data_IF_545695516461
#
_entry.id   IF_545695516461
#
_cell.length_a   1.000
_cell.length_b   1.000
_cell.length_c   1.000
_cell.angle_alpha   90.00
_cell.angle_beta   90.00
_cell.angle_gamma   90.00
#
_symmetry.space_group_name_H-M   'P 1'
#
loop_
_entity.id
_entity.type
_entity.pdbx_description
1 polymer ?
#
# COMPACT_ATOMS: atom_id res chain seq x y z
N UNK A 1 6.86 37.92 63.39
CA UNK A 1 5.40 37.66 63.15
C UNK A 1 5.35 38.71 61.64
N UNK A 2 5.45 38.94 60.48
CA UNK A 2 5.44 39.91 59.63
C UNK A 2 3.96 39.95 59.47
N UNK A 3 3.92 41.67 59.36
CA UNK A 3 2.40 41.60 59.10
C UNK A 3 2.04 41.37 58.29
N UNK A 4 0.39 41.26 58.07
CA UNK A 4 -0.31 40.73 56.85
C UNK A 4 0.19 41.91 55.63
N UNK A 5 0.35 43.02 55.89
CA UNK A 5 0.40 44.29 54.88
C UNK A 5 1.98 43.56 54.28
N UNK A 6 3.02 43.61 55.30
CA UNK A 6 4.51 42.78 54.49
C UNK A 6 4.10 42.27 53.77
N UNK A 7 3.54 40.86 54.07
CA UNK A 7 3.22 39.86 53.17
C UNK A 7 2.42 40.07 52.21
N UNK A 8 1.14 41.34 51.70
CA UNK A 8 0.60 41.93 50.53
C UNK A 8 1.49 42.34 50.23
N UNK A 9 2.57 43.32 50.66
CA UNK A 9 3.89 44.10 49.91
C UNK A 9 5.02 42.79 49.24
N UNK A 10 5.15 42.04 49.66
CA UNK A 10 5.92 40.91 49.04
C UNK A 10 5.04 39.96 47.91
N UNK A 11 4.17 39.63 48.23
CA UNK A 11 3.32 38.93 47.12
C UNK A 11 3.20 39.98 45.64
N UNK A 12 2.81 41.37 45.73
CA UNK A 12 2.51 42.47 44.97
C UNK A 12 4.27 42.69 44.17
N UNK A 13 5.16 42.71 44.81
CA UNK A 13 6.46 42.14 44.31
C UNK A 13 7.19 41.37 43.26
N UNK A 14 6.52 40.17 44.26
CA UNK A 14 6.77 38.62 43.09
C UNK A 14 5.81 38.68 42.03
N UNK A 15 4.40 39.23 41.90
CA UNK A 15 3.74 39.25 40.87
C UNK A 15 4.04 40.04 39.73
N UNK A 16 4.91 41.49 39.94
CA UNK A 16 5.19 42.17 39.28
C UNK A 16 6.46 41.39 38.57
N UNK A 17 7.35 41.09 39.36
CA UNK A 17 8.53 40.16 38.86
C UNK A 17 8.09 38.93 37.86
N UNK A 18 7.13 38.33 38.32
CA UNK A 18 6.79 37.15 37.36
C UNK A 18 6.39 37.75 36.11
N UNK A 19 5.01 38.74 36.02
CA UNK A 19 4.61 39.67 34.79
C UNK A 19 6.24 40.36 33.90
N UNK A 20 6.77 40.78 34.20
CA UNK A 20 7.96 41.24 33.90
C UNK A 20 9.30 40.14 33.13
N UNK A 21 9.03 38.43 33.71
CA UNK A 21 9.82 37.41 33.48
C UNK A 21 8.99 37.60 32.21
N UNK A 22 7.05 36.97 32.22
CA UNK A 22 6.49 36.45 31.10
C UNK A 22 6.94 37.28 30.12
N UNK A 23 7.10 38.64 30.48
CA UNK A 23 7.05 39.78 29.38
C UNK A 23 8.60 39.71 28.08
N UNK A 24 9.45 39.65 29.15
CA UNK A 24 10.57 38.92 28.74
C UNK A 24 10.93 37.89 28.06
N UNK A 25 10.28 36.74 28.44
CA UNK A 25 10.12 35.66 27.68
C UNK A 25 9.25 35.44 26.43
N UNK A 26 7.92 35.84 26.51
CA UNK A 26 7.17 36.51 25.25
C UNK A 26 8.10 37.44 23.99
N UNK A 27 8.87 38.37 24.40
CA UNK A 27 9.70 38.81 23.85
C UNK A 27 10.67 38.66 23.11
N UNK A 28 11.59 37.73 23.64
CA UNK A 28 12.56 36.72 23.44
C UNK A 28 12.09 35.30 22.53
N UNK A 29 10.55 34.99 22.48
CA UNK A 29 10.30 34.01 21.78
C UNK A 29 9.68 34.86 20.76
N UNK A 30 8.89 35.85 20.65
CA UNK A 30 8.67 36.34 19.50
C UNK A 30 9.65 36.70 18.36
N UNK A 31 10.92 37.61 19.47
CA UNK A 31 12.53 37.49 18.43
C UNK A 31 13.04 36.17 17.83
N UNK A 32 12.90 35.03 18.65
CA UNK A 32 13.24 34.22 17.71
C UNK A 32 12.20 33.59 16.31
N UNK A 33 10.92 33.91 16.74
CA UNK A 33 10.39 33.44 15.85
C UNK A 33 10.53 34.81 14.80
N UNK A 34 10.55 35.82 14.73
CA UNK A 34 10.73 36.39 13.52
C UNK A 34 12.52 36.30 12.64
N UNK A 35 13.20 36.08 13.75
CA UNK A 35 14.62 35.39 13.39
C UNK A 35 14.27 34.33 12.53
N UNK A 36 13.77 33.01 12.92
CA UNK A 36 13.35 31.92 12.38
C UNK A 36 12.70 32.19 10.74
N UNK A 37 11.69 32.93 11.01
CA UNK A 37 10.63 33.64 9.53
C UNK A 37 11.37 34.37 8.38
N UNK A 38 12.30 34.93 9.32
CA UNK A 38 13.29 35.90 7.99
C UNK A 38 14.47 34.82 7.47
N UNK A 39 15.00 33.92 8.31
CA UNK A 39 16.31 32.93 7.85
C UNK A 39 15.33 32.05 6.55
N UNK A 40 13.94 31.59 6.99
CA UNK A 40 13.11 30.75 6.18
C UNK A 40 12.69 31.83 4.95
N UNK A 41 12.13 32.83 5.59
CA UNK A 41 12.03 33.62 4.06
C UNK A 41 13.36 33.89 3.07
N UNK A 42 14.77 33.99 3.69
CA UNK A 42 16.13 34.06 2.89
C UNK A 42 16.19 33.03 2.38
N UNK A 43 15.76 32.16 2.58
CA UNK A 43 16.54 30.72 2.14
C UNK A 43 15.17 30.32 0.97
N UNK A 44 14.04 31.30 1.08
CA UNK A 44 13.43 30.66 -0.10
C UNK A 44 13.29 31.59 -1.25
N UNK A 45 13.62 33.43 -1.03
CA UNK A 45 14.30 34.08 -1.92
C UNK A 45 15.57 33.55 -2.34
N UNK A 46 16.51 32.91 -1.55
CA UNK A 46 17.91 32.30 -2.28
C UNK A 46 17.28 31.22 -2.94
N UNK A 47 16.52 30.65 -2.47
CA UNK A 47 15.91 28.85 -3.67
C UNK A 47 15.26 29.23 -4.92
N UNK A 48 14.18 30.77 -4.81
CA UNK A 48 13.73 31.11 -6.06
C UNK A 48 14.91 32.09 -7.09
N UNK A 49 15.55 32.76 -6.39
CA UNK A 49 17.16 33.68 -7.30
C UNK A 49 17.38 32.29 -7.93
N UNK A 50 18.20 31.19 -7.37
CA UNK A 50 18.80 30.44 -7.47
C UNK A 50 18.02 29.81 -8.80
N UNK A 51 16.88 29.85 -8.92
CA UNK A 51 15.74 28.91 -9.64
C UNK A 51 15.89 29.85 -11.21
N UNK A 52 15.50 30.91 -10.37
CA UNK A 52 14.78 32.19 -12.16
C UNK A 52 16.74 32.22 -12.66
N UNK A 53 17.66 32.12 -12.22
CA UNK A 53 19.34 32.36 -12.51
C UNK A 53 19.14 31.40 -13.42
N UNK A 54 18.51 30.15 -13.27
CA UNK A 54 19.09 28.74 -13.80
C UNK A 54 18.01 28.05 -14.66
N UNK A 55 16.56 28.86 -14.75
CA UNK A 55 15.23 28.44 -15.65
C UNK A 55 15.04 27.96 -16.73
N UNK A 56 16.65 28.63 -17.70
CA UNK A 56 17.35 28.57 -18.76
C UNK A 56 17.96 27.17 -19.23
N UNK A 57 18.16 26.36 -18.01
CA UNK A 57 18.77 25.29 -17.76
C UNK A 57 18.40 24.35 -17.05
N UNK A 58 17.99 24.38 -16.07
CA UNK A 58 18.32 23.83 -14.55
C UNK A 58 16.93 23.52 -13.77
N UNK A 59 15.75 22.92 -14.40
CA UNK A 59 14.78 22.34 -14.02
C UNK A 59 15.39 20.87 -13.17
N UNK A 60 16.41 20.57 -13.31
CA UNK A 60 17.29 19.57 -12.41
C UNK A 60 17.64 19.80 -11.24
N UNK A 61 18.31 21.16 -10.65
CA UNK A 61 18.47 21.44 -9.71
C UNK A 61 17.75 21.58 -8.19
N UNK A 62 16.19 21.59 -8.71
CA UNK A 62 15.51 21.82 -7.42
C UNK A 62 14.64 20.31 -7.11
N UNK A 63 14.62 19.30 -8.36
CA UNK A 63 14.72 17.86 -8.71
C UNK A 63 15.53 17.35 -7.79
N UNK A 64 16.87 17.61 -7.99
CA UNK A 64 18.06 17.19 -7.51
C UNK A 64 17.72 17.25 -5.79
N UNK A 65 17.22 18.76 -5.25
CA UNK A 65 17.33 18.69 -4.39
C UNK A 65 16.59 18.51 -3.30
N UNK A 66 15.25 18.54 -3.92
CA UNK A 66 14.16 17.15 -3.17
C UNK A 66 14.47 15.96 -3.25
N UNK A 67 14.81 15.07 -3.95
CA UNK A 67 15.58 13.79 -4.28
C UNK A 67 16.59 13.74 -3.14
N UNK A 68 17.68 14.36 -3.37
CA UNK A 68 19.05 14.39 -2.20
C UNK A 68 18.20 14.59 -1.27
N UNK A 69 17.37 15.38 -0.62
CA UNK A 69 16.88 15.50 0.64
C UNK A 69 15.93 14.28 1.11
N UNK A 70 15.15 13.34 0.25
CA UNK A 70 14.14 12.19 0.66
C UNK A 70 15.39 11.14 0.96
N UNK A 71 16.58 11.08 -0.12
CA UNK A 71 17.65 10.02 0.19
C UNK A 71 18.15 10.30 1.18
N UNK A 72 18.78 11.06 1.56
CA UNK A 72 19.76 11.42 2.93
C UNK A 72 18.33 11.07 4.42
N UNK A 73 17.28 11.89 4.07
CA UNK A 73 16.98 11.73 5.60
C UNK A 73 16.89 10.06 5.57
N UNK A 74 16.23 9.10 4.51
CA UNK A 74 16.07 8.25 4.86
C UNK A 74 17.02 7.04 4.56
N UNK A 75 18.46 7.62 4.25
CA UNK A 75 19.35 6.92 4.42
C UNK A 75 19.56 5.95 3.10
N UNK A 76 18.37 6.18 1.78
CA UNK A 76 18.75 5.54 0.90
C UNK A 76 17.35 4.61 0.77
N UNK A 77 16.75 4.37 1.75
CA UNK A 77 15.54 3.59 1.73
C UNK A 77 14.13 4.17 0.72
N UNK A 78 14.33 5.54 0.91
CA UNK A 78 13.27 5.97 -0.07
C UNK A 78 14.21 6.86 -1.08
N UNK A 79 13.83 7.38 -2.44
CA UNK A 79 14.26 7.98 -3.54
C UNK A 79 12.75 8.94 -3.91
N UNK A 80 13.28 9.73 -5.20
CA UNK A 80 11.74 10.42 -5.68
C UNK A 80 12.97 10.11 -7.18
N UNK A 81 11.46 9.24 -7.86
CA UNK A 81 11.55 9.04 -9.40
C UNK A 81 10.92 10.10 -9.88
N UNK A 82 10.88 10.67 -10.60
CA UNK A 82 10.13 11.95 -11.65
C UNK A 82 10.18 11.74 -12.81
N UNK A 83 8.07 11.42 -13.41
CA UNK A 83 7.40 10.57 -14.48
C UNK A 83 8.02 11.79 -15.69
N UNK A 84 7.64 11.41 -17.18
CA UNK A 84 7.96 12.42 -18.01
C UNK A 84 6.75 13.28 -17.74
N UNK A 85 6.24 13.45 -16.96
CA UNK A 85 4.87 14.92 -16.42
C UNK A 85 5.60 15.55 -15.56
N UNK A 86 6.57 15.84 -15.38
CA UNK A 86 7.80 16.25 -14.25
C UNK A 86 7.06 15.91 -12.51
N UNK A 87 5.75 14.58 -12.14
CA UNK A 87 5.30 14.99 -11.49
C UNK A 87 6.49 13.86 -10.02
N UNK A 88 6.79 14.07 -9.16
CA UNK A 88 7.45 13.67 -8.04
C UNK A 88 6.51 12.38 -7.33
N UNK A 89 7.48 11.65 -7.39
CA UNK A 89 7.10 10.21 -6.85
C UNK A 89 8.09 9.55 -5.77
N UNK A 90 7.59 9.29 -4.55
CA UNK A 90 8.36 8.72 -3.71
C UNK A 90 8.18 7.30 -3.49
N UNK A 91 9.65 6.46 -3.73
CA UNK A 91 9.31 5.38 -3.86
C UNK A 91 10.41 4.87 -3.15
N UNK A 92 9.85 3.74 -2.74
CA UNK A 92 10.57 2.90 -1.36
C UNK A 92 11.42 1.53 -2.13
N UNK A 93 12.93 1.74 -1.61
CA UNK A 93 14.22 0.85 -2.04
C UNK A 93 13.56 -0.56 -1.40
N UNK A 94 13.40 -1.50 -2.03
CA UNK A 94 13.17 -3.11 -1.55
C UNK A 94 14.67 -3.68 -2.17
N UNK A 95 15.38 -4.12 -1.44
CA UNK A 95 16.36 -4.96 -1.57
C UNK A 95 16.21 -6.12 -1.86
N UNK A 96 16.73 -6.70 -3.06
CA UNK A 96 17.37 -8.32 -2.81
C UNK A 96 16.98 -8.98 -2.25
N UNK A 97 16.28 -9.96 -2.15
CA UNK A 97 16.98 -11.11 -1.24
C UNK A 97 16.88 -12.86 -1.75
N UNK A 98 16.74 -13.52 -1.38
CA UNK A 98 16.80 -15.07 -1.12
C UNK A 98 15.75 -15.76 -0.09
N UNK A 99 14.75 -16.63 -0.67
CA UNK A 99 13.67 -16.53 -0.16
C UNK A 99 14.16 -17.84 1.04
N UNK A 100 15.32 -18.14 1.01
CA UNK A 100 16.10 -18.71 2.27
C UNK A 100 16.01 -17.87 3.32
N UNK A 101 16.67 -16.57 2.85
CA UNK A 101 16.61 -15.13 4.00
C UNK A 101 15.66 -15.24 4.89
N UNK A 102 14.76 -15.29 4.40
CA UNK A 102 13.66 -15.36 5.36
C UNK A 102 13.15 -16.03 6.44
N UNK A 103 13.89 -17.25 6.61
CA UNK A 103 13.55 -18.28 7.94
C UNK A 103 12.04 -18.33 7.95
N UNK A 104 11.01 -18.15 7.08
CA UNK A 104 9.48 -18.53 6.64
C UNK A 104 9.27 -20.03 6.64
N UNK A 105 10.12 -21.12 7.01
CA UNK A 105 10.16 -22.93 6.38
C UNK A 105 8.89 -23.35 6.48
N UNK A 106 7.91 -22.65 7.58
CA UNK A 106 6.64 -23.06 7.48
C UNK A 106 5.58 -23.20 6.03
N UNK A 107 6.14 -21.89 5.61
CA UNK A 107 5.27 -21.44 4.03
C UNK A 107 5.94 -22.11 2.76
N UNK A 108 7.00 -23.02 3.25
CA UNK A 108 7.39 -24.13 2.14
C UNK A 108 7.70 -23.04 0.53
N UNK A 109 8.62 -22.22 0.65
CA UNK A 109 8.51 -21.35 -0.15
C UNK A 109 9.53 -22.14 -1.27
N UNK A 110 10.31 -22.36 -1.21
CA UNK A 110 11.37 -23.35 -1.85
C UNK A 110 12.20 -22.49 -1.24
N UNK A 111 13.64 -22.07 -2.72
CA UNK A 111 14.75 -21.65 -2.17
C UNK A 111 14.85 -20.55 -3.43
N UNK A 112 16.33 -19.40 -3.35
CA UNK A 112 17.05 -18.67 -4.26
C UNK A 112 15.98 -17.60 -4.29
N UNK A 113 16.42 -16.72 -5.50
CA UNK A 113 16.14 -15.33 -5.29
C UNK A 113 14.35 -15.18 -5.85
N UNK A 114 13.83 -14.24 -4.45
CA UNK A 114 12.43 -14.33 -5.05
C UNK A 114 11.70 -13.67 -6.46
N UNK A 115 10.84 -14.27 -7.22
CA UNK A 115 10.63 -13.37 -8.37
C UNK A 115 10.20 -12.34 -8.74
N UNK A 116 10.08 -11.31 -7.70
CA UNK A 116 9.86 -9.94 -7.56
C UNK A 116 11.37 -9.14 -8.16
N UNK A 117 11.96 -9.97 -7.95
CA UNK A 117 13.56 -9.41 -7.60
C UNK A 117 14.43 -10.37 -9.42
N UNK A 118 12.95 -10.40 -10.39
CA UNK A 118 13.81 -11.53 -11.51
C UNK A 118 12.89 -10.54 -13.05
N UNK A 119 13.51 -10.75 -13.90
CA UNK A 119 13.06 -10.04 -15.49
C UNK A 119 13.78 -11.22 -16.20
N UNK A 120 12.62 -12.16 -16.73
CA UNK A 120 13.14 -12.98 -17.75
C UNK A 120 14.33 -13.72 -16.98
N UNK A 121 14.37 -14.42 -15.91
CA UNK A 121 15.30 -15.07 -15.47
C UNK A 121 16.27 -14.50 -14.81
N UNK A 122 16.63 -12.49 -15.30
CA UNK A 122 17.60 -12.32 -14.75
C UNK A 122 17.37 -11.28 -13.14
N UNK A 123 18.18 -11.78 -12.87
CA UNK A 123 17.80 -10.83 -11.21
C UNK A 123 18.19 -9.18 -11.17
N UNK A 124 17.41 -8.66 -10.75
CA UNK A 124 17.80 -7.14 -10.09
C UNK A 124 17.92 -6.79 -8.79
N UNK A 125 18.80 -5.92 -8.84
CA UNK A 125 19.59 -5.69 -7.06
C UNK A 125 18.35 -5.25 -6.40
N UNK A 126 17.38 -4.37 -6.93
CA UNK A 126 16.03 -3.92 -6.21
C UNK A 126 15.11 -3.84 -7.36
N UNK A 127 13.97 -3.53 -6.36
CA UNK A 127 12.80 -3.24 -7.13
C UNK A 127 12.80 -1.87 -6.38
N UNK A 128 11.44 -0.70 -7.10
CA UNK A 128 11.26 0.28 -6.16
C UNK A 128 9.58 0.20 -6.78
N UNK A 129 9.17 0.64 -5.17
CA UNK A 129 7.47 0.49 -5.15
C UNK A 129 7.13 1.90 -4.26
N UNK A 130 6.06 2.47 -5.06
CA UNK A 130 5.78 3.58 -4.56
C UNK A 130 5.85 2.92 -2.74
N UNK A 131 5.63 4.35 -2.24
CA UNK A 131 6.07 5.09 -0.98
C UNK A 131 4.28 4.55 -0.10
N UNK A 132 4.06 5.58 -1.15
CA UNK A 132 2.19 5.77 -1.26
C UNK A 132 1.54 5.69 -2.24
N UNK A 133 -0.08 5.35 -2.02
CA UNK A 133 -0.84 4.74 -2.47
C UNK A 133 -0.98 6.17 -4.13
N UNK A 134 -1.17 5.92 -5.18
CA UNK A 134 -1.34 6.86 -6.09
C UNK A 134 -2.49 8.12 -5.73
N UNK A 135 -2.25 8.79 -5.97
CA UNK A 135 -3.02 9.93 -6.04
C UNK A 135 -3.08 11.05 -7.53
N UNK A 136 -4.24 11.61 -7.78
CA UNK A 136 -4.56 12.69 -8.39
C UNK A 136 -3.32 13.84 -8.99
N UNK A 137 -2.95 13.79 -9.90
CA UNK A 137 -1.82 15.08 -10.39
C UNK A 137 -2.33 15.10 -11.76
N UNK A 138 -1.84 16.30 -11.99
CA UNK A 138 -1.83 17.08 -13.02
C UNK A 138 -1.33 16.28 -14.44
N UNK A 139 -2.59 15.88 -15.28
CA UNK A 139 -2.26 14.93 -16.83
C UNK A 139 -2.14 13.78 -15.67
N UNK A 140 -1.54 13.54 -15.05
CA UNK A 140 -2.27 11.76 -14.21
C UNK A 140 -1.75 11.29 -12.99
N UNK A 141 -1.11 10.40 -11.97
CA UNK A 141 -1.10 10.69 -10.71
C UNK A 141 0.77 10.55 -10.14
N UNK A 142 0.39 11.18 -9.10
CA UNK A 142 1.97 11.00 -8.44
C UNK A 142 1.57 9.96 -7.11
N UNK A 143 3.01 9.83 -6.90
CA UNK A 143 3.40 9.45 -5.33
C UNK A 143 3.79 9.88 -4.29
N UNK A 144 2.97 10.38 -3.73
CA UNK A 144 2.69 11.77 -2.41
C UNK A 144 2.56 11.01 -1.42
N UNK A 145 2.95 11.56 0.11
CA UNK A 145 2.25 11.57 0.78
C UNK A 145 1.31 12.36 1.24
N UNK A 146 -0.05 12.74 2.28
CA UNK A 146 -0.69 13.54 2.70
C UNK A 146 -1.89 13.82 2.02
N UNK A 147 -2.17 12.67 0.94
CA UNK A 147 -3.68 13.05 0.20
C UNK A 147 -4.05 12.48 -0.22
N UNK A 148 -5.47 12.62 -0.52
CA UNK A 148 -6.84 11.52 -0.75
C UNK A 148 -6.02 10.15 -2.07
N UNK A 149 -5.56 9.03 -1.36
CA UNK A 149 -5.50 8.11 -2.61
C UNK A 149 -6.75 8.19 -3.59
N UNK A 150 -6.19 7.94 -5.33
CA UNK A 150 -6.86 8.02 -5.96
C UNK A 150 -7.92 6.62 -6.14
N UNK A 151 -9.11 6.75 -6.22
CA UNK A 151 -9.93 5.64 -6.36
C UNK A 151 -10.98 5.73 -7.72
N UNK A 152 -11.67 4.77 -7.21
CA UNK A 152 -13.03 4.59 -8.63
C UNK A 152 -12.41 4.57 -10.07
N UNK A 153 -11.13 3.87 -10.13
CA UNK A 153 -11.09 3.66 -11.10
C UNK A 153 -10.70 2.06 -11.63
N UNK A 154 -10.78 1.55 -12.80
CA UNK A 154 -10.79 0.10 -13.31
C UNK A 154 -9.38 -0.35 -13.36
N UNK A 155 -9.14 -1.82 -13.49
CA UNK A 155 -7.53 -1.93 -13.36
C UNK A 155 -6.76 -1.75 -14.90
N UNK A 156 -7.37 -1.52 -16.31
CA UNK A 156 -6.91 -0.81 -17.19
C UNK A 156 -6.34 0.42 -16.69
N UNK A 157 -7.16 1.56 -16.29
CA UNK A 157 -6.98 2.92 -16.23
C UNK A 157 -5.87 3.10 -15.32
N UNK A 158 -6.07 2.30 -13.70
CA UNK A 158 -5.14 2.16 -13.23
C UNK A 158 -3.87 1.37 -13.82
N UNK A 159 -3.15 0.91 -14.41
CA UNK A 159 -2.09 -0.09 -15.18
C UNK A 159 -1.85 1.28 -16.37
N UNK A 160 -2.52 1.86 -16.98
CA UNK A 160 -2.25 3.20 -18.00
C UNK A 160 -2.07 4.17 -17.00
N UNK A 161 -2.18 4.60 -16.16
CA UNK A 161 -1.67 5.96 -15.13
C UNK A 161 -0.18 5.50 -14.67
N UNK A 162 0.08 4.06 -14.35
CA UNK A 162 1.24 3.81 -14.35
C UNK A 162 2.16 3.92 -15.34
N UNK A 163 1.60 3.25 -16.42
CA UNK A 163 2.59 3.05 -17.59
C UNK A 163 2.89 4.18 -18.35
N UNK A 164 1.53 5.15 -18.23
CA UNK A 164 2.12 6.86 -18.61
C UNK A 164 3.45 7.92 -18.00
N UNK A 165 3.75 6.79 -17.05
CA UNK A 165 4.49 7.77 -16.12
C UNK A 165 5.95 8.09 -16.73
N UNK A 166 5.90 6.84 -17.84
CA UNK A 166 7.11 6.68 -18.93
C UNK A 166 8.23 4.98 -18.55
N UNK A 167 8.85 5.01 -19.34
CA UNK A 167 9.65 3.57 -20.04
C UNK A 167 9.58 3.29 -18.07
N UNK A 168 10.08 1.67 -18.12
CA UNK A 168 9.96 1.09 -16.94
C UNK A 168 8.71 1.27 -15.58
N UNK A 169 7.98 2.19 -15.53
CA UNK A 169 6.93 2.73 -14.92
C UNK A 169 6.12 1.19 -14.76
N UNK A 170 5.18 0.63 -13.67
CA UNK A 170 3.98 -0.65 -14.43
C UNK A 170 3.21 -0.10 -12.88
N UNK A 171 1.84 -1.07 -13.57
CA UNK A 171 1.10 -1.15 -12.00
C UNK A 171 1.87 -2.37 -10.90
N UNK A 172 2.05 -1.97 -9.55
CA UNK A 172 2.61 -2.92 -9.05
C UNK A 172 1.88 -4.39 -9.05
N UNK A 173 3.07 -5.61 -9.32
CA UNK A 173 2.59 -6.66 -9.58
C UNK A 173 2.63 -7.55 -8.27
N UNK A 174 1.48 -8.58 -8.11
CA UNK A 174 1.79 -9.35 -7.20
C UNK A 174 2.99 -10.06 -7.27
N UNK A 175 3.79 -10.10 -7.57
CA UNK A 175 5.15 -10.42 -7.25
C UNK A 175 5.87 -9.65 -6.18
N UNK A 176 5.64 -8.16 -6.94
CA UNK A 176 6.23 -7.25 -5.54
C UNK A 176 5.35 -7.31 -4.42
N UNK A 177 4.24 -7.29 -4.19
CA UNK A 177 3.25 -6.93 -3.30
C UNK A 177 3.98 -8.58 -2.40
N UNK A 178 3.88 -9.36 -2.97
CA UNK A 178 4.44 -10.51 -2.36
C UNK A 178 5.60 -10.58 -1.59
N UNK A 179 6.42 -10.32 -2.04
CA UNK A 179 7.76 -10.23 -1.70
C UNK A 179 7.83 -8.94 -0.57
N UNK A 180 7.63 -8.28 -0.40
CA UNK A 180 7.31 -7.02 0.80
C UNK A 180 6.26 -8.17 1.66
N UNK A 181 5.45 -8.53 1.51
CA UNK A 181 4.55 -9.08 2.87
C UNK A 181 5.07 -10.24 2.96
N UNK A 182 5.89 -10.82 2.87
CA UNK A 182 6.97 -11.98 3.19
C UNK A 182 8.49 -11.33 4.02
N UNK A 183 8.51 -10.34 3.58
CA UNK A 183 9.47 -9.71 3.70
C UNK A 183 8.64 -9.18 5.25
N UNK A 184 7.69 -8.49 5.12
CA UNK A 184 7.50 -8.19 6.79
C UNK A 184 6.98 -8.85 7.73
N UNK A 185 6.63 -10.57 7.21
CA UNK A 185 6.06 -11.61 8.04
C UNK A 185 7.82 -11.84 8.89
N UNK A 186 8.39 -12.29 7.79
CA UNK A 186 9.76 -12.63 8.21
C UNK A 186 10.73 -11.82 9.46
N UNK A 187 10.19 -10.36 9.20
CA UNK A 187 10.50 -9.70 10.26
C UNK A 187 9.68 -8.76 11.24
N UNK A 188 8.64 -9.30 11.88
CA UNK A 188 7.61 -9.27 12.37
C UNK A 188 7.02 -7.88 12.60
N UNK A 189 7.02 -7.40 11.52
CA UNK A 189 6.85 -6.00 10.73
C UNK A 189 5.29 -6.19 10.01
N UNK A 190 4.41 -6.79 10.55
CA UNK A 190 3.14 -6.70 9.87
C UNK A 190 2.51 -5.37 9.71
N UNK A 191 2.25 -4.60 8.79
CA UNK A 191 1.16 -3.48 9.56
C UNK A 191 -0.23 -3.48 9.78
N UNK A 192 -0.39 -2.60 11.05
CA UNK A 192 -2.31 -2.71 11.24
C UNK A 192 -3.38 -2.15 10.27
N UNK A 193 -2.77 -1.23 9.81
CA UNK A 193 -3.57 -0.27 8.99
C UNK A 193 -4.49 0.47 9.39
N UNK A 194 -5.31 1.19 7.89
CA UNK A 194 -7.05 1.97 8.14
C UNK A 194 -7.67 0.86 8.14
N UNK A 195 -7.83 0.39 8.88
CA UNK A 195 -9.22 -0.99 8.29
C UNK A 195 -10.49 -1.10 9.56
N UNK A 196 -10.68 0.15 10.25
CA UNK A 196 -11.70 0.47 10.71
C UNK A 196 -11.53 1.93 11.27
N UNK A 197 -12.61 2.74 9.60
CA UNK A 197 -13.14 3.89 9.53
C UNK A 197 -12.13 5.01 10.04
N UNK A 198 -10.73 5.19 9.80
CA UNK A 198 -9.56 5.88 10.19
C UNK A 198 -8.81 5.47 11.30
N UNK A 199 -9.04 4.55 11.51
CA UNK A 199 -8.26 3.56 12.64
C UNK A 199 -8.23 1.78 12.31
N UNK A 200 -7.06 1.37 13.06
CA UNK A 200 -6.79 0.55 12.84
C UNK A 200 -8.18 -0.66 14.08
N UNK A 201 -8.62 -1.78 13.21
CA UNK A 201 -9.54 -2.41 14.34
C UNK A 201 -9.04 -3.15 15.11
N UNK A 202 -7.57 -3.74 15.53
CA UNK A 202 -6.82 -3.79 16.63
C UNK A 202 -6.86 -3.21 17.64
N UNK A 203 -6.08 -1.85 17.34
CA UNK A 203 -5.24 -1.41 18.23
C UNK A 203 -5.82 -0.15 17.91
N UNK A 204 -7.17 0.17 18.79
CA UNK A 204 -8.17 1.68 18.24
C UNK A 204 -7.68 2.84 18.96
N UNK A 205 -6.11 2.94 19.33
CA UNK A 205 -5.97 4.38 19.21
C UNK A 205 -4.86 4.53 18.32
N UNK A 206 -4.90 3.65 17.39
CA UNK A 206 -3.82 3.88 16.24
C UNK A 206 -5.05 4.34 14.86
N UNK A 207 -4.80 5.64 15.22
CA UNK A 207 -5.66 6.87 13.90
C UNK A 207 -5.19 7.55 13.18
N UNK A 208 -5.46 7.91 12.40
CA UNK A 208 -5.29 8.74 11.03
C UNK A 208 -6.54 9.87 10.87
N UNK A 209 -6.04 11.09 10.07
CA UNK A 209 -7.01 11.84 9.76
C UNK A 209 -7.59 11.41 8.61
N UNK A 210 -9.20 11.42 8.55
CA UNK A 210 -10.08 10.80 7.51
C UNK A 210 -10.24 12.13 6.37
N UNK A 211 -10.24 11.63 4.64
CA UNK A 211 -9.91 12.12 3.95
C UNK A 211 -11.65 13.15 3.89
N UNK A 212 -12.30 12.37 5.08
CA UNK A 212 -14.14 12.80 4.86
C UNK A 212 -14.19 14.01 5.95
N UNK A 213 -13.22 14.53 6.21
CA UNK A 213 -13.15 15.03 8.37
C UNK A 213 -14.58 14.28 8.97
N UNK A 214 -14.09 12.65 9.37
CA UNK A 214 -15.32 12.31 10.09
C UNK A 214 -14.22 12.03 11.15
N UNK A 215 -14.50 11.49 11.94
CA UNK A 215 -14.15 11.10 13.38
C UNK A 215 -13.45 9.73 13.16
N UNK A 216 -12.25 9.42 13.76
CA UNK A 216 -11.95 7.89 13.52
C UNK A 216 -12.67 7.13 14.49
N UNK A 217 -12.91 6.05 13.52
CA UNK A 217 -14.25 4.69 14.29
C UNK A 217 -15.53 5.21 13.95
N UNK A 218 -16.24 5.96 13.23
CA UNK A 218 -16.99 6.38 13.40
C UNK A 218 -17.56 5.81 11.31
N UNK A 219 -18.74 4.91 11.10
CA UNK A 219 -18.79 4.36 10.42
C UNK A 219 -19.64 4.90 9.46
N UNK A 220 -20.17 6.31 9.56
CA UNK A 220 -20.52 7.05 8.48
C UNK A 220 -19.51 7.77 7.79
N UNK A 221 -20.12 7.99 6.28
CA UNK A 221 -19.03 8.37 5.67
C UNK A 221 -17.84 7.23 4.62
N UNK A 222 -16.89 7.61 4.08
CA UNK A 222 -15.84 7.08 3.26
C UNK A 222 -15.10 6.83 3.80
N UNK A 223 -14.63 6.54 5.45
CA UNK A 223 -13.41 6.31 6.29
C UNK A 223 -12.16 6.41 5.72
N UNK A 224 -11.61 6.55 4.73
CA UNK A 224 -10.59 6.31 4.37
C UNK A 224 -9.45 7.15 5.02
N UNK A 225 -8.46 7.91 4.89
CA UNK A 225 -7.35 8.54 5.34
C UNK A 225 -6.48 8.79 4.25
N UNK A 226 -6.19 10.36 4.14
CA UNK A 226 -4.88 10.50 3.80
C UNK A 226 -3.47 9.50 3.46
N UNK A 227 -2.87 9.47 2.50
CA UNK A 227 -2.04 8.35 1.99
C UNK A 227 -1.14 8.73 3.53
N UNK A 228 -0.58 7.80 3.87
CA UNK A 228 0.62 7.68 4.59
C UNK A 228 0.46 8.83 5.98
N UNK A 229 -0.59 9.09 6.53
CA UNK A 229 -0.94 9.68 7.76
C UNK A 229 -1.06 8.75 8.43
N UNK A 230 -1.39 7.67 9.09
CA UNK A 230 -0.61 6.44 9.86
C UNK A 230 0.49 6.67 10.34
N UNK A 231 0.38 6.10 11.52
CA UNK A 231 1.66 5.57 12.60
C UNK A 231 2.61 5.22 11.77
N UNK A 232 3.59 4.77 12.18
CA UNK A 232 4.62 4.30 11.64
C UNK A 232 4.68 2.07 11.42
N UNK A 233 3.64 2.01 12.25
CA UNK A 233 3.09 0.81 12.53
C UNK A 233 1.80 0.37 11.34
N UNK A 234 1.84 0.96 10.72
CA UNK A 234 1.08 1.13 9.75
C UNK A 234 2.05 0.97 8.44
N UNK A 235 3.21 0.79 7.90
CA UNK A 235 4.09 0.59 7.34
C UNK A 235 5.04 -0.51 7.03
N UNK A 236 4.99 -1.49 6.20
CA UNK A 236 5.69 -2.58 6.19
C UNK A 236 6.05 -2.88 6.72
N UNK A 237 7.71 -1.93 7.37
CA UNK A 237 9.05 -2.44 8.61
C UNK A 237 8.92 -1.29 9.62
N UNK A 238 7.40 -0.98 10.08
CA UNK A 238 7.18 -0.37 11.10
C UNK A 238 8.14 1.06 11.22
N UNK A 239 8.90 0.85 10.08
CA UNK A 239 9.08 2.77 10.30
C UNK A 239 8.63 3.79 9.19
N UNK A 240 8.89 5.27 9.29
CA UNK A 240 8.58 5.98 8.43
C UNK A 240 8.82 5.95 7.26
N UNK A 241 9.49 5.25 6.74
CA UNK A 241 10.64 5.26 5.38
C UNK A 241 9.97 3.75 4.84
N UNK A 242 8.94 2.95 5.46
CA UNK A 242 8.65 1.93 4.83
C UNK A 242 7.35 2.24 4.20
N UNK A 243 7.32 0.78 2.77
CA UNK A 243 5.69 1.11 2.43
C UNK A 243 4.55 1.54 3.05
N UNK A 244 3.16 2.71 3.19
CA UNK A 244 2.61 2.71 3.69
C UNK A 244 1.10 2.02 3.25
N UNK A 245 0.07 1.94 3.83
CA UNK A 245 -1.30 1.22 3.57
C UNK A 245 -1.36 0.17 3.06
N UNK A 246 -0.33 -0.34 3.08
CA UNK A 246 -0.68 -2.09 2.40
C UNK A 246 -2.26 -2.84 2.87
N UNK A 247 -2.06 -2.39 4.12
CA UNK A 247 -2.84 -2.98 5.11
C UNK A 247 -4.10 -2.14 5.39
N UNK A 248 -5.16 -2.05 5.12
CA UNK A 248 -6.78 -1.32 5.01
C UNK A 248 -6.45 -0.24 3.99
N UNK A 249 -7.17 0.80 4.66
CA UNK A 249 -7.23 2.26 3.61
C UNK A 249 -7.97 1.97 2.47
N UNK A 250 -7.71 1.48 1.09
CA UNK A 250 -8.08 1.11 -0.01
C UNK A 250 -7.47 -0.22 -0.05
N UNK A 251 -8.61 -1.07 -0.85
CA UNK A 251 -7.69 -2.07 -2.20
C UNK A 251 -6.59 -1.82 -2.74
N UNK A 252 -5.78 -2.55 -3.22
CA UNK A 252 -4.71 -1.45 -4.43
C UNK A 252 -5.10 -2.74 -5.49
N UNK A 253 -5.29 -2.58 -6.85
CA UNK A 253 -5.07 -3.16 -7.62
C UNK A 253 -3.27 -3.82 -7.93
N UNK A 254 -3.41 -4.60 -8.56
CA UNK A 254 -2.25 -5.47 -9.28
C UNK A 254 -1.99 -6.12 -10.47
N UNK A 255 -0.79 -6.02 -10.57
CA UNK A 255 -1.00 -6.57 -12.41
C UNK A 255 0.07 -7.73 -12.03
N UNK A 256 -0.04 -8.85 -13.42
CA UNK A 256 0.65 -9.61 -13.73
C UNK A 256 -0.13 -10.76 -13.09
N UNK A 257 -1.46 -10.77 -12.44
CA UNK A 257 -2.11 -11.77 -12.08
C UNK A 257 -3.46 -11.89 -13.15
N UNK A 258 -4.43 -12.88 -13.09
CA UNK A 258 -5.67 -12.76 -13.35
C UNK A 258 -6.21 -14.32 -13.06
N UNK A 259 -7.21 -14.67 -13.11
CA UNK A 259 -8.17 -15.96 -12.96
C UNK A 259 -9.06 -15.36 -14.01
N UNK A 260 -9.19 -16.62 -14.91
CA UNK A 260 -10.23 -17.15 -16.40
C UNK A 260 -10.60 -18.39 -16.14
N UNK A 261 -12.10 -18.09 -15.73
CA UNK A 261 -13.18 -19.17 -15.30
C UNK A 261 -12.41 -20.26 -13.87
N UNK A 262 -12.04 -19.50 -13.19
CA UNK A 262 -11.20 -20.15 -12.11
C UNK A 262 -9.63 -20.35 -12.05
N UNK A 263 -9.40 -20.53 -13.55
CA UNK A 263 -7.57 -21.11 -13.72
C UNK A 263 -6.88 -20.05 -13.41
N UNK A 264 -5.58 -20.34 -11.97
CA UNK A 264 -4.84 -19.05 -11.63
C UNK A 264 -3.85 -19.32 -12.60
N UNK A 265 -3.74 -17.51 -13.40
CA UNK A 265 -2.57 -17.21 -14.55
C UNK A 265 -2.11 -16.57 -14.00
N UNK A 266 -0.56 -16.16 -14.19
CA UNK A 266 0.49 -15.38 -13.82
C UNK A 266 1.50 -15.09 -14.51
N UNK A 267 2.22 -14.25 -14.65
CA UNK A 267 3.70 -14.17 -14.86
C UNK A 267 4.22 -15.17 -14.51
N UNK A 268 5.53 -15.82 -15.03
CA UNK A 268 6.39 -16.75 -13.93
C UNK A 268 7.50 -16.17 -13.26
N UNK A 269 7.72 -14.24 -13.56
CA UNK A 269 8.42 -13.57 -12.81
C UNK A 269 7.83 -12.24 -13.16
N UNK A 270 8.84 -11.16 -12.31
CA UNK A 270 8.14 -9.64 -12.13
C UNK A 270 8.42 -9.34 -13.65
N UNK A 271 7.70 -9.55 -14.78
CA UNK A 271 7.87 -9.13 -15.94
C UNK A 271 6.58 -8.23 -16.71
N UNK A 272 6.50 -6.96 -16.57
CA UNK A 272 5.15 -6.22 -16.73
C UNK A 272 5.38 -5.96 -18.26
N UNK A 273 6.16 -6.21 -19.07
CA UNK A 273 6.43 -6.28 -20.26
C UNK A 273 5.69 -7.68 -21.40
N UNK A 274 5.61 -8.91 -20.30
CA UNK A 274 5.12 -9.87 -21.35
C UNK A 274 3.41 -9.75 -20.98
N UNK A 275 3.00 -9.36 -22.36
CA UNK A 275 1.65 -9.21 -23.07
C UNK A 275 0.40 -10.66 -22.02
N UNK A 276 -0.64 -9.75 -21.64
CA UNK A 276 -1.46 -10.69 -20.73
C UNK A 276 -2.04 -12.00 -21.56
N UNK A 277 -2.00 -12.17 -22.45
CA UNK A 277 -2.08 -13.44 -23.43
C UNK A 277 -0.86 -14.42 -23.59
N UNK A 278 0.30 -13.59 -23.11
CA UNK A 278 1.00 -14.43 -22.62
C UNK A 278 1.32 -15.34 -20.77
N UNK A 279 0.61 -14.94 -20.85
CA UNK A 279 0.88 -15.20 -19.22
C UNK A 279 0.98 -16.47 -18.88
N UNK A 280 1.43 -17.25 -17.93
CA UNK A 280 1.55 -18.53 -17.41
C UNK A 280 0.68 -18.74 -17.09
N UNK A 281 -0.39 -19.90 -17.76
CA UNK A 281 -1.63 -20.73 -17.25
C UNK A 281 -0.94 -22.09 -15.95
N UNK A 282 -1.67 -21.92 -14.72
CA UNK A 282 -1.18 -22.68 -13.80
C UNK A 282 -1.87 -24.16 -13.96
N UNK A 283 -1.65 -24.91 -13.74
CA UNK A 283 -2.75 -26.23 -13.87
C UNK A 283 -3.11 -26.41 -12.15
N UNK A 284 -3.50 -24.86 -11.76
CA UNK A 284 -4.42 -24.68 -10.15
C UNK A 284 -5.95 -23.46 -10.89
N UNK A 285 -6.49 -24.24 -10.16
CA UNK A 285 -7.78 -23.50 -9.92
C UNK A 285 -8.46 -23.07 -8.92
N UNK A 286 -9.28 -22.30 -8.78
CA UNK A 286 -9.89 -22.06 -7.42
C UNK A 286 -11.27 -22.81 -7.48
N UNK A 287 -11.23 -23.85 -7.52
CA UNK A 287 -12.92 -24.48 -7.10
C UNK A 287 -13.76 -24.30 -6.43
N UNK A 288 -15.23 -24.76 -6.32
CA UNK A 288 -15.90 -24.56 -5.46
C UNK A 288 -16.46 -25.17 -4.94
N UNK A 289 -17.05 -25.68 -3.52
CA UNK A 289 -17.72 -26.86 -2.97
C UNK A 289 -18.88 -27.07 -3.53
N UNK A 290 -19.37 -26.01 -4.23
CA UNK A 290 -21.05 -26.41 -4.78
C UNK A 290 -20.63 -25.49 -5.85
N UNK A 291 -22.38 -25.92 -6.63
CA UNK A 291 -22.39 -25.91 -8.06
C UNK A 291 -23.79 -25.12 -8.63
N UNK A 292 -23.81 -24.71 -9.26
CA UNK A 292 -25.10 -23.84 -10.39
C UNK A 292 -26.11 -23.52 -8.85
N UNK A 293 -25.01 -22.29 -7.75
CA UNK A 293 -26.28 -21.62 -7.32
C UNK A 293 -26.59 -20.52 -7.50
N UNK A 294 -27.90 -19.89 -7.54
CA UNK A 294 -28.40 -18.52 -7.50
C UNK A 294 -28.62 -17.65 -6.30
N UNK A 295 -28.53 -16.69 -6.42
CA UNK A 295 -28.04 -15.63 -5.20
C UNK A 295 -27.45 -14.95 -4.34
N UNK A 296 -27.84 -14.06 -4.12
CA UNK A 296 -25.79 -13.42 -3.46
C UNK A 296 -25.75 -14.27 -2.26
N UNK A 297 -24.13 -14.23 -1.94
CA UNK A 297 -23.93 -14.52 -0.97
C UNK A 297 -22.43 -15.61 -0.68
N UNK A 298 -21.68 -15.90 0.04
CA UNK A 298 -20.90 -17.27 0.12
C UNK A 298 -21.15 -18.50 -0.59
N UNK A 299 -20.52 -19.03 -1.15
CA UNK A 299 -20.37 -20.89 -1.51
C UNK A 299 -19.84 -20.98 -0.41
N UNK A 300 -19.05 -20.84 -0.23
CA UNK A 300 -18.22 -21.41 0.86
C UNK A 300 -16.68 -21.46 0.48
N UNK A 301 -15.54 -21.65 1.37
CA UNK A 301 -14.02 -21.27 0.69
C UNK A 301 -14.27 -22.25 -1.03
N UNK A 302 -12.76 -20.91 -1.45
CA UNK A 302 -12.46 -21.88 -2.55
C UNK A 302 -11.72 -22.95 -2.31
N UNK A 303 -11.73 -24.21 -3.30
CA UNK A 303 -10.90 -25.19 -3.45
C UNK A 303 -9.70 -25.28 -4.32
N UNK A 304 -8.43 -25.34 -3.59
CA UNK A 304 -7.20 -25.17 -5.05
C UNK A 304 -7.18 -26.79 -5.59
N UNK A 305 -7.78 -26.68 -6.99
CA UNK A 305 -7.57 -28.30 -7.84
C UNK A 305 -7.16 -27.99 -9.04
N UNK A 306 -6.33 -29.27 -9.67
CA UNK A 306 -5.99 -28.98 -11.17
C UNK A 306 -7.80 -28.93 -12.08
N UNK A 307 -8.42 -28.70 -11.76
CA UNK A 307 -9.71 -27.95 -12.81
C UNK A 307 -10.84 -27.47 -11.96
N UNK A 308 -11.43 -26.65 -12.50
CA UNK A 308 -12.66 -26.12 -12.12
C UNK A 308 -13.69 -27.19 -12.27
N UNK A 309 -14.04 -27.88 -11.46
CA UNK A 309 -15.08 -28.62 -11.46
C UNK A 309 -16.82 -28.23 -11.20
N UNK A 310 -16.69 -27.13 -10.83
CA UNK A 310 -17.73 -26.94 -10.07
C UNK A 310 -18.20 -25.26 -9.99
N UNK A 311 -18.87 -24.56 -10.72
CA UNK A 311 -19.47 -22.90 -10.95
C UNK A 311 -20.52 -22.50 -10.06
N UNK A 312 -20.52 -21.33 -9.91
CA UNK A 312 -21.66 -21.04 -9.47
C UNK A 312 -21.74 -19.74 -10.01
N UNK A 313 -22.10 -19.50 -11.50
CA UNK A 313 -21.87 -18.24 -12.23
C UNK A 313 -21.89 -18.89 -13.32
N UNK A 314 -22.31 -18.54 -14.94
CA UNK A 314 -22.17 -18.60 -16.09
C UNK A 314 -20.85 -18.25 -16.76
N UNK A 315 -20.09 -18.76 -17.20
CA UNK A 315 -18.98 -18.12 -17.64
C UNK A 315 -18.47 -16.56 -18.42
N UNK A 316 -19.70 -16.09 -18.80
CA UNK A 316 -19.67 -15.14 -19.48
C UNK A 316 -20.58 -13.90 -18.46
N UNK A 317 -21.02 -14.19 -17.08
CA UNK A 317 -22.04 -12.86 -16.59
C UNK A 317 -21.23 -12.44 -15.27
N UNK A 318 -20.92 -11.10 -15.58
CA UNK A 318 -20.41 -10.69 -14.24
C UNK A 318 -21.31 -9.73 -12.73
N UNK A 319 -22.60 -10.37 -13.27
CA UNK A 319 -23.72 -10.14 -12.33
C UNK A 319 -23.26 -10.60 -11.00
N UNK A 320 -23.78 -9.64 -9.55
CA UNK A 320 -23.93 -10.49 -8.28
C UNK A 320 -24.70 -11.25 -8.18
N UNK A 321 -25.59 -12.05 -9.03
CA UNK A 321 -26.73 -12.92 -9.14
C UNK A 321 -26.22 -14.00 -8.30
N UNK A 322 -25.08 -14.57 -8.59
CA UNK A 322 -24.47 -15.51 -8.04
C UNK A 322 -23.90 -15.49 -7.24
N UNK A 323 -23.48 -16.97 -6.01
CA UNK A 323 -22.42 -16.47 -4.94
C UNK A 323 -20.82 -16.54 -5.46
N UNK A 324 -20.39 -15.99 -4.64
CA UNK A 324 -19.02 -16.08 -4.50
C UNK A 324 -18.38 -16.70 -3.16
N UNK A 325 -16.77 -17.06 -3.48
CA UNK A 325 -16.65 -17.90 -3.15
C UNK A 325 -15.56 -17.51 -1.78
N UNK A 326 -15.30 -17.59 -0.72
CA UNK A 326 -15.10 -17.00 0.61
C UNK A 326 -14.14 -17.41 1.61
N UNK A 327 -13.07 -17.52 1.89
CA UNK A 327 -12.17 -17.72 3.04
C UNK A 327 -11.82 -16.97 3.90
N UNK A 328 -11.63 -16.90 5.54
CA UNK A 328 -11.14 -16.11 6.31
C UNK A 328 -10.07 -15.71 6.64
N UNK A 329 -9.03 -16.94 6.00
CA UNK A 329 -7.88 -16.47 6.17
C UNK A 329 -6.99 -17.54 5.13
N UNK A 330 -6.04 -17.52 4.74
CA UNK A 330 -5.07 -18.16 3.72
C UNK A 330 -5.18 -19.62 4.00
N UNK A 331 -4.76 -19.71 5.37
CA UNK A 331 -4.78 -21.38 5.88
C UNK A 331 -6.80 -22.01 5.51
N UNK A 332 -7.62 -21.58 5.34
CA UNK A 332 -8.87 -22.14 5.17
C UNK A 332 -9.43 -22.54 3.86
N UNK A 333 -8.34 -22.13 3.14
CA UNK A 333 -8.41 -22.73 1.55
C UNK A 333 -7.67 -24.35 1.68
N UNK A 334 -8.71 -24.64 0.95
CA UNK A 334 -8.57 -26.97 0.96
C UNK A 334 -8.00 -26.99 0.33
N UNK A 335 -7.15 -28.47 -0.48
CA UNK A 335 -6.70 -29.08 -1.69
C UNK A 335 -7.62 -30.13 -1.78
N UNK A 336 -7.97 -29.92 -3.35
CA UNK A 336 -8.64 -31.58 -3.47
C UNK A 336 -7.34 -32.24 -4.31
N UNK A 337 -8.10 -33.77 -3.72
CA UNK A 337 -7.19 -34.72 -3.88
C UNK A 337 -6.65 -34.93 -4.28
N UNK A 338 -5.33 -35.14 -5.23
CA UNK A 338 -4.41 -35.13 -6.21
C UNK A 338 -3.91 -33.61 -6.85
N UNK A 339 -4.53 -32.74 -6.24
CA UNK A 339 -3.83 -31.28 -6.49
C UNK A 339 -2.51 -30.85 -6.05
N UNK A 340 -1.21 -31.09 -7.55
CA UNK A 340 -0.11 -31.01 -7.24
C UNK A 340 0.20 -29.30 -6.58
N UNK A 341 1.10 -29.32 -5.31
CA UNK A 341 1.46 -27.97 -5.06
C UNK A 341 2.32 -26.95 -5.66
N UNK A 342 2.24 -25.72 -6.20
CA UNK A 342 2.71 -24.99 -6.70
C UNK A 342 3.74 -24.06 -6.31
N UNK A 343 4.77 -23.95 -6.06
CA UNK A 343 6.01 -23.48 -5.35
C UNK A 343 5.44 -21.40 -5.97
N UNK A 344 5.42 -21.63 -6.81
CA UNK A 344 5.54 -20.37 -7.69
C UNK A 344 4.11 -19.48 -7.04
N UNK A 345 2.78 -19.95 -6.82
CA UNK A 345 1.70 -19.52 -5.85
C UNK A 345 1.73 -19.24 -4.67
N UNK A 346 2.62 -20.39 -4.04
CA UNK A 346 2.93 -20.14 -2.53
C UNK A 346 4.11 -18.93 -2.35
N UNK A 347 4.99 -18.66 -3.10
CA UNK A 347 5.75 -17.25 -2.85
C UNK A 347 4.89 -15.84 -3.58
N UNK A 348 4.07 -15.94 -3.96
CA UNK A 348 2.97 -14.67 -4.63
C UNK A 348 1.84 -14.91 -3.24
N UNK A 349 2.09 -15.44 -2.26
CA UNK A 349 1.02 -15.72 -1.51
C UNK A 349 -0.48 -15.68 -2.30
N UNK A 350 -0.74 -17.06 -2.86
CA UNK A 350 -1.70 -16.95 -3.78
C UNK A 350 -2.29 -18.75 -3.11
N UNK A 351 -1.42 -19.55 -2.46
CA UNK A 351 -1.43 -20.94 -2.28
C UNK A 351 -0.69 -21.23 -1.04
N UNK A 352 -1.53 -21.20 0.01
CA UNK A 352 -1.43 -21.38 1.80
C UNK A 352 -0.53 -23.11 1.45
N UNK A 353 0.74 -23.21 2.15
CA UNK A 353 1.57 -24.53 2.22
C UNK A 353 0.74 -25.03 3.57
N UNK A 354 0.82 -24.50 4.58
CA UNK A 354 0.40 -25.17 5.79
C UNK A 354 -0.74 -24.14 6.88
N UNK A 355 -1.04 -24.34 7.82
CA UNK A 355 -1.29 -23.65 8.64
C UNK A 355 -1.17 -21.75 9.37
N UNK A 356 -0.01 -21.77 8.59
CA UNK A 356 0.44 -20.61 8.92
C UNK A 356 -0.12 -19.28 8.76
N UNK A 357 -0.35 -18.63 9.38
CA UNK A 357 -1.37 -17.50 9.95
C UNK A 357 -0.70 -16.31 8.95
N UNK A 358 -0.84 -16.31 7.48
CA UNK A 358 -1.01 -14.85 6.77
C UNK A 358 -2.51 -14.70 6.72
N UNK A 359 -2.68 -13.28 7.83
CA UNK A 359 -3.70 -12.65 7.70
C UNK A 359 -4.34 -12.09 6.61
N UNK A 360 -5.45 -12.31 6.52
CA UNK A 360 -6.27 -11.56 5.12
C UNK A 360 -7.44 -12.50 4.75
N UNK A 361 -8.31 -11.97 4.34
CA UNK A 361 -9.50 -12.89 3.44
C UNK A 361 -9.00 -12.80 2.24
N UNK A 362 -9.54 -14.25 1.22
CA UNK A 362 -9.96 -14.60 0.77
C UNK A 362 -10.87 -14.84 -0.38
N UNK A 363 -11.32 -14.13 -1.12
CA UNK A 363 -12.55 -13.97 -2.06
C UNK A 363 -12.31 -13.99 -3.41
N UNK A 364 -13.12 -15.05 -4.30
CA UNK A 364 -13.18 -15.46 -5.25
C UNK A 364 -14.32 -15.57 -5.70
N UNK A 365 -14.14 -15.08 -7.62
CA UNK A 365 -15.51 -16.03 -8.64
C UNK A 365 -14.54 -16.87 -9.14
N UNK A 366 -14.91 -18.03 -9.73
CA UNK A 366 -14.75 -19.14 -10.28
C UNK A 366 -15.19 -19.06 -12.02
N UNK A 367 -15.91 -17.90 -12.49
CA UNK A 367 -16.07 -17.81 -13.72
C UNK A 367 -15.69 -16.13 -13.98
N UNK A 368 -15.80 -16.14 -15.57
CA UNK A 368 -15.40 -15.21 -16.17
C UNK A 368 -14.00 -14.40 -16.03
N UNK A 369 -13.13 -13.61 -16.49
CA UNK A 369 -11.82 -12.72 -15.88
C UNK A 369 -12.03 -12.49 -14.97
N UNK A 370 -11.30 -12.36 -13.46
CA UNK A 370 -11.23 -11.61 -12.43
C UNK A 370 -9.68 -11.08 -12.08
N UNK A 371 -9.67 -9.91 -11.98
CA UNK A 371 -7.93 -9.02 -11.41
C UNK A 371 -8.15 -9.07 -9.85
N UNK A 372 -6.89 -8.64 -9.48
CA UNK A 372 -6.53 -9.17 -7.95
C UNK A 372 -6.63 -7.82 -7.72
N UNK A 373 -7.18 -7.54 -6.32
CA UNK A 373 -6.65 -6.41 -5.40
C UNK A 373 -6.76 -7.24 -3.78
N UNK A 374 -5.42 -6.37 -3.58
CA UNK A 374 -5.07 -6.87 -2.06
C UNK A 374 -4.89 -5.81 -1.23
N UNK A 375 -5.10 -5.87 0.33
CA UNK A 375 -4.63 -5.22 1.40
C UNK A 375 -5.83 -5.25 2.34
N UNK A 376 -7.17 -5.21 1.58
CA UNK A 376 -8.64 -4.57 2.22
C UNK A 376 -8.58 -3.17 2.09
N UNK A 377 -10.00 -2.70 2.81
CA UNK A 377 -9.95 -1.20 2.56
C UNK A 377 -10.43 -1.01 4.22
N UNK A 378 -11.29 0.65 4.32
CA UNK A 378 -10.96 0.96 6.20
C UNK A 378 -12.36 0.49 6.35
N UNK A 379 -13.18 -0.75 5.77
CA UNK A 379 -14.40 -1.02 6.65
C UNK A 379 -14.10 -2.39 6.94
N UNK A 380 -12.76 -3.10 6.32
CA UNK A 380 -12.50 -4.64 6.08
C UNK A 380 -12.22 -5.27 7.92
N UNK A 381 -11.88 -4.38 8.96
CA UNK A 381 -11.61 -4.83 10.20
C UNK A 381 -10.37 -6.24 9.90
N UNK A 382 -10.72 -7.36 10.61
CA UNK A 382 -10.18 -8.79 10.88
C UNK A 382 -9.86 -9.46 9.42
N UNK A 383 -10.85 -9.07 8.24
CA UNK A 383 -10.48 -9.39 7.02
C UNK A 383 -9.72 -8.68 5.76
N UNK A 384 -8.98 -7.79 6.78
CA UNK A 384 -7.90 -6.91 5.84
C UNK A 384 -6.91 -7.50 6.42
N UNK A 385 -5.49 -6.92 5.60
CA UNK A 385 -3.99 -7.95 5.63
C UNK A 385 -3.59 -8.20 4.58
N UNK A 386 -2.03 -8.65 4.93
CA UNK A 386 -1.12 -8.82 3.53
C UNK A 386 -1.38 -9.94 3.28
N UNK A 387 -2.09 -11.09 3.64
CA UNK A 387 -2.97 -11.86 2.91
C UNK A 387 -4.24 -11.85 2.34
N UNK A 388 -4.95 -10.76 2.20
CA UNK A 388 -6.16 -10.33 1.76
C UNK A 388 -5.87 -10.27 0.48
N UNK A 389 -6.93 -11.14 -0.11
CA UNK A 389 -6.74 -11.21 -1.80
C UNK A 389 -8.16 -11.13 -2.00
N UNK A 390 -8.89 -10.15 -3.17
CA UNK A 390 -10.32 -10.53 -4.08
C UNK A 390 -10.14 -10.60 -5.62
N UNK A 391 -10.59 -11.75 -5.94
CA UNK A 391 -10.70 -11.62 -7.04
C UNK A 391 -12.11 -12.13 -7.27
N UNK A 392 -12.77 -10.85 -7.26
CA UNK A 392 -14.41 -10.61 -7.41
C UNK A 392 -14.47 -10.08 -8.60
N UNK A 393 -13.26 -9.21 -8.90
CA UNK A 393 -13.69 -7.66 -9.70
C UNK A 393 -13.42 -8.16 -11.47
N UNK A 394 -14.18 -7.97 -12.16
CA UNK A 394 -13.93 -7.72 -14.01
C UNK A 394 -12.79 -6.64 -13.38
N UNK A 395 -12.22 -6.62 -14.81
CA UNK A 395 -11.20 -5.48 -15.02
C UNK A 395 -11.68 -4.21 -15.38
N UNK A 396 -13.19 -4.37 -15.80
CA UNK A 396 -13.88 -2.99 -15.66
C UNK A 396 -14.40 -2.87 -14.87
N UNK A 397 -14.31 -3.20 -13.28
CA UNK A 397 -15.02 -2.42 -12.23
C UNK A 397 -14.31 -1.42 -11.27
N UNK A 398 -14.51 -0.47 -10.88
CA UNK A 398 -14.22 0.81 -9.94
C UNK A 398 -14.55 1.13 -9.22
N UNK A 399 -14.16 0.62 -7.94
CA UNK A 399 -14.95 1.01 -7.09
C UNK A 399 -14.19 2.11 -6.01
N UNK A 400 -14.92 2.44 -5.35
CA UNK A 400 -14.58 3.94 -4.33
C UNK A 400 -13.76 3.64 -3.13
N UNK A 401 -13.58 2.06 -3.41
CA UNK A 401 -12.89 1.91 -1.92
C UNK A 401 -11.57 1.02 -2.93
N UNK A 402 -11.46 1.25 -4.28
CA UNK A 402 -10.05 0.52 -5.10
C UNK A 402 -8.76 1.25 -5.24
N UNK A 403 -8.28 1.75 -5.05
CA UNK A 403 -6.92 2.39 -5.42
C UNK A 403 -5.62 1.75 -6.50
N UNK A 404 -4.60 2.00 -5.99
CA UNK A 404 -3.91 1.57 -6.84
C UNK A 404 -2.27 1.77 -6.28
N UNK A 405 -1.23 1.48 -6.93
CA UNK A 405 0.10 1.51 -6.63
C UNK A 405 1.22 1.62 -7.76
N UNK A 406 2.14 2.83 -8.16
CA UNK A 406 3.09 2.58 -8.83
C UNK A 406 4.07 1.86 -8.58
N UNK A 407 4.98 1.20 -9.63
CA UNK A 407 6.10 0.54 -9.14
C UNK A 407 7.27 0.84 -10.41
N UNK A 408 8.27 0.51 -10.06
CA UNK A 408 9.32 1.11 -10.88
C UNK A 408 10.78 0.23 -10.85
N UNK A 409 11.39 0.46 -12.30
CA UNK A 409 12.47 -0.45 -12.65
C UNK A 409 13.58 0.30 -12.35
N UNK A 410 14.51 -0.19 -11.91
CA UNK A 410 16.18 0.44 -12.10
C UNK A 410 16.59 0.00 -13.37
#
# INVERSE_FOLDING_TARGET
MSSIAEEIAGLKVASAAQTAASQALSQEVAGKMAAIDKKTNDSIVKVESTYDQKAAGLTIIATDGYKKAIEHNSGGRNTVVYDVQGNPNIMCVIPRFNIEDLGLVDLNLGTGVHPAFQTNGVPRVEILVGKYLASSATNGSAVIGGVQPLTAVNYDVAKELCTRKGANWHLMSVHEWAAIALWSLANGTVPRGNTNYGRSHEKKWETASRSDNGAPGDVSGTGRTDTGKGPSTWNYDHTHFGVCDLVGNVWEWLDQMKLDNGQIITTLDNNPAVAEANWHKHAAYFDSPTDNQTGAGSAGAPILSNAATKRNGPMNDDSNDYPHLTASHFAAITKAAGYVPNELLRKLLIESATTATVVGYIGARNYGDRFPVRGGSWGHGTSAGLGALSLYNPRSFAGGDIGFRPAFFV
#
